data_IF_067983092826
#
_entry.id   IF_067983092826
#
_cell.length_a   1.000
_cell.length_b   1.000
_cell.length_c   1.000
_cell.angle_alpha   90.00
_cell.angle_beta   90.00
_cell.angle_gamma   90.00
#
_symmetry.space_group_name_H-M   'P 1'
#
loop_
_entity.id
_entity.type
_entity.pdbx_description
1 polymer ?
#
# COMPACT_ATOMS: atom_id res chain seq x y z
N UNK A 1 -22.26 2.43 -31.20
CA UNK A 1 -24.06 2.61 -30.54
C UNK A 1 -24.74 1.33 -31.20
N UNK A 2 -25.23 1.21 -29.90
CA UNK A 2 -25.60 1.90 -28.59
C UNK A 2 -25.74 0.64 -27.64
N UNK A 3 -25.12 0.26 -26.17
CA UNK A 3 -25.55 1.19 -25.09
C UNK A 3 -26.25 -0.65 -24.44
N UNK A 4 -26.34 -1.03 -23.82
CA UNK A 4 -26.89 -1.87 -22.62
C UNK A 4 -26.26 -1.49 -21.10
N UNK A 5 -27.20 -0.27 -20.66
CA UNK A 5 -26.42 -0.21 -19.34
C UNK A 5 -27.09 -0.94 -18.23
N UNK A 6 -26.44 -1.57 -17.65
CA UNK A 6 -26.82 -2.44 -16.61
C UNK A 6 -27.15 -1.43 -15.48
N UNK A 7 -28.58 -1.39 -15.67
CA UNK A 7 -29.25 -1.14 -14.05
C UNK A 7 -28.44 -1.85 -13.42
N UNK A 8 -28.18 -0.25 -12.27
CA UNK A 8 -27.78 -0.61 -10.92
C UNK A 8 -29.20 -0.55 -10.20
N UNK A 9 -29.34 -1.46 -9.76
CA UNK A 9 -30.75 -1.82 -9.29
C UNK A 9 -30.21 -1.60 -7.77
N UNK A 10 -30.64 -0.35 -7.58
CA UNK A 10 -30.57 0.38 -5.78
C UNK A 10 -31.38 -0.32 -5.10
N UNK A 11 -30.98 -1.15 -4.23
CA UNK A 11 -31.85 -1.32 -2.76
C UNK A 11 -32.60 -0.50 -2.32
N UNK A 12 -34.21 -1.46 -2.35
CA UNK A 12 -35.57 -0.30 -1.45
C UNK A 12 -34.32 0.81 -0.24
N UNK A 13 -34.61 2.27 -0.15
CA UNK A 13 -34.26 3.04 0.69
C UNK A 13 -34.96 1.87 2.08
N UNK A 14 -34.00 1.68 3.08
CA UNK A 14 -34.11 1.08 4.32
C UNK A 14 -34.69 2.09 4.97
N UNK A 15 -36.31 1.72 5.80
CA UNK A 15 -37.07 2.72 6.62
C UNK A 15 -36.89 2.14 8.05
N UNK A 16 -36.24 3.44 8.74
CA UNK A 16 -35.56 2.92 9.92
C UNK A 16 -37.16 3.39 10.82
N UNK A 17 -37.34 2.74 11.66
CA UNK A 17 -38.54 2.90 12.63
C UNK A 17 -38.13 3.65 14.19
N UNK A 18 -37.72 4.84 14.35
CA UNK A 18 -37.45 5.75 15.73
C UNK A 18 -38.68 6.12 16.22
N UNK A 19 -38.43 5.38 17.37
CA UNK A 19 -39.89 6.12 18.53
C UNK A 19 -39.28 6.73 18.94
N UNK A 20 -38.10 7.83 19.30
CA UNK A 20 -37.39 8.50 20.09
C UNK A 20 -37.96 10.00 19.80
N UNK A 21 -38.00 11.17 20.77
CA UNK A 21 -38.27 12.74 20.30
C UNK A 21 -37.26 13.39 19.10
N UNK A 22 -36.01 12.89 19.66
CA UNK A 22 -35.25 13.75 18.88
C UNK A 22 -35.20 12.60 17.85
N UNK A 23 -34.95 13.23 16.36
CA UNK A 23 -34.64 12.70 14.73
C UNK A 23 -33.59 11.80 15.03
N UNK A 24 -33.31 10.74 14.25
CA UNK A 24 -31.75 10.21 13.94
C UNK A 24 -31.46 11.09 13.24
N UNK A 25 -29.93 11.46 12.68
CA UNK A 25 -29.73 12.37 11.83
C UNK A 25 -28.45 11.56 10.87
N UNK A 26 -27.86 10.11 11.50
CA UNK A 26 -26.84 9.92 11.15
C UNK A 26 -26.96 8.19 10.87
N UNK A 27 -26.64 7.45 10.32
CA UNK A 27 -26.56 6.23 10.31
C UNK A 27 -24.91 5.53 10.09
N UNK A 28 -24.50 4.47 10.91
CA UNK A 28 -23.33 4.18 11.23
C UNK A 28 -23.93 2.72 10.22
N UNK A 29 -22.92 2.84 9.66
CA UNK A 29 -22.34 1.30 8.74
C UNK A 29 -21.24 0.76 8.54
N UNK A 30 -21.23 -0.47 8.69
CA UNK A 30 -19.80 -0.87 9.00
C UNK A 30 -19.38 -2.60 9.18
N UNK A 31 -18.24 -3.18 9.26
CA UNK A 31 -18.46 -4.51 9.59
C UNK A 31 -18.74 -4.93 10.83
N UNK A 32 -20.13 -5.51 11.68
CA UNK A 32 -20.28 -6.24 12.21
C UNK A 32 -19.92 -8.03 11.61
N UNK A 33 -18.97 -8.56 12.03
CA UNK A 33 -18.72 -9.80 11.41
C UNK A 33 -18.62 -10.01 10.32
N UNK A 34 -18.08 -9.57 9.08
CA UNK A 34 -17.37 -9.07 7.70
C UNK A 34 -18.02 -9.64 7.05
N UNK A 35 -19.67 -8.89 7.10
CA UNK A 35 -20.69 -8.37 6.41
C UNK A 35 -20.31 -7.34 6.13
N UNK A 36 -19.88 -6.37 4.84
CA UNK A 36 -19.96 -5.10 4.31
C UNK A 36 -21.22 -4.50 4.32
N UNK A 37 -21.45 -3.51 4.45
CA UNK A 37 -22.63 -2.15 4.47
C UNK A 37 -23.91 -2.92 5.71
N UNK A 38 -23.55 -3.23 6.57
CA UNK A 38 -24.36 -3.74 8.02
C UNK A 38 -24.42 -2.58 8.65
N UNK A 39 -25.79 -1.91 9.03
CA UNK A 39 -26.24 -1.10 9.63
C UNK A 39 -25.95 -1.54 11.00
N UNK A 40 -25.03 -0.64 11.33
CA UNK A 40 -24.63 -0.70 12.97
C UNK A 40 -25.62 0.08 14.02
N UNK A 41 -26.06 1.20 13.67
CA UNK A 41 -26.36 2.21 14.79
C UNK A 41 -27.29 3.48 13.93
N UNK A 42 -28.29 3.97 14.63
CA UNK A 42 -28.82 5.25 14.64
C UNK A 42 -28.19 5.88 15.43
N UNK A 43 -27.81 7.56 15.27
CA UNK A 43 -27.83 8.25 16.28
C UNK A 43 -28.24 9.76 15.52
N UNK A 44 -28.88 10.52 16.76
CA UNK A 44 -29.23 12.33 16.76
C UNK A 44 -28.69 12.87 16.07
N UNK A 45 -27.08 12.60 16.62
CA UNK A 45 -25.84 13.49 16.79
C UNK A 45 -24.40 12.93 16.56
N UNK A 46 -23.39 13.86 16.32
CA UNK A 46 -22.33 12.96 16.43
C UNK A 46 -21.01 14.01 16.42
N UNK A 47 -20.72 14.24 17.99
CA UNK A 47 -20.30 15.03 18.36
C UNK A 47 -18.58 15.29 18.44
N UNK A 48 -17.72 15.96 17.75
CA UNK A 48 -16.03 15.83 17.71
C UNK A 48 -15.61 14.90 16.20
N UNK A 49 -16.58 14.23 15.26
CA UNK A 49 -16.31 13.83 14.20
C UNK A 49 -16.16 14.99 13.29
N UNK A 50 -16.80 16.56 13.33
CA UNK A 50 -16.83 17.10 12.25
C UNK A 50 -16.58 18.28 12.97
N UNK A 51 -14.88 18.44 12.67
CA UNK A 51 -13.74 19.37 13.03
C UNK A 51 -13.30 19.70 12.42
N UNK A 52 -13.10 21.80 12.05
CA UNK A 52 -12.10 22.26 11.16
C UNK A 52 -11.00 21.66 12.01
N UNK A 53 -10.17 21.30 11.48
CA UNK A 53 -8.95 20.95 11.17
C UNK A 53 -8.04 22.01 11.15
N UNK A 54 -6.81 22.45 12.35
CA UNK A 54 -6.05 23.75 11.77
C UNK A 54 -5.36 23.42 10.69
N UNK A 55 -5.13 24.15 9.86
CA UNK A 55 -4.41 24.25 8.55
C UNK A 55 -2.85 23.55 8.57
N UNK A 56 -2.55 22.48 8.42
CA UNK A 56 -1.22 21.57 8.60
C UNK A 56 -0.50 22.50 7.81
N UNK A 57 0.87 22.70 8.84
CA UNK A 57 1.87 23.48 8.30
C UNK A 57 2.47 22.98 6.90
N UNK A 58 2.91 24.20 6.51
CA UNK A 58 2.86 24.25 4.91
C UNK A 58 4.43 23.29 4.74
N UNK A 59 4.05 22.08 4.40
CA UNK A 59 5.15 21.34 3.87
C UNK A 59 6.29 21.47 2.69
N UNK A 60 7.41 22.02 2.67
CA UNK A 60 8.21 22.04 1.50
C UNK A 60 9.12 21.03 1.34
N UNK A 61 9.22 20.84 0.24
CA UNK A 61 10.71 20.14 0.05
C UNK A 61 11.50 20.17 -1.21
N UNK A 62 12.60 20.13 -1.38
CA UNK A 62 13.18 20.45 -2.49
C UNK A 62 14.04 18.54 -3.32
N UNK A 63 13.60 18.97 -4.64
CA UNK A 63 14.21 17.83 -5.23
C UNK A 63 15.75 18.09 -5.93
N UNK A 64 16.43 17.55 -5.34
CA UNK A 64 18.21 17.85 -5.25
C UNK A 64 18.53 17.59 -6.69
N UNK A 65 19.32 17.90 -7.49
CA UNK A 65 20.16 17.54 -8.69
C UNK A 65 19.16 17.04 -9.72
N UNK A 66 17.99 17.85 -9.85
CA UNK A 66 16.88 17.73 -11.02
C UNK A 66 17.42 18.02 -12.44
N UNK A 67 17.19 17.38 -13.42
CA UNK A 67 17.16 17.70 -14.95
C UNK A 67 15.61 18.03 -15.37
N UNK A 68 14.91 18.98 -15.23
CA UNK A 68 13.82 19.07 -15.57
C UNK A 68 13.49 18.70 -16.97
N UNK A 69 12.76 18.22 -17.41
CA UNK A 69 12.16 17.59 -18.81
C UNK A 69 11.22 18.66 -19.29
N UNK A 70 10.26 18.95 -20.25
CA UNK A 70 9.84 19.95 -20.57
C UNK A 70 8.34 20.24 -19.97
N UNK A 71 7.74 19.66 -19.12
CA UNK A 71 6.45 19.98 -18.27
C UNK A 71 7.21 20.34 -17.41
N UNK A 72 8.18 20.16 -16.49
CA UNK A 72 8.94 20.95 -15.38
C UNK A 72 9.69 22.25 -15.60
N UNK A 73 9.97 22.32 -16.85
CA UNK A 73 10.69 23.72 -17.62
C UNK A 73 9.28 24.30 -17.77
N UNK A 74 8.28 24.00 -18.23
CA UNK A 74 7.19 25.18 -18.22
C UNK A 74 6.68 25.25 -17.19
N UNK A 75 6.81 24.55 -16.12
CA UNK A 75 5.94 25.15 -15.08
C UNK A 75 7.21 26.26 -13.71
N UNK A 76 8.94 25.95 -14.51
CA UNK A 76 9.90 26.79 -13.64
C UNK A 76 10.00 27.96 -14.23
N UNK A 77 9.31 28.01 -15.89
CA UNK A 77 9.26 29.35 -16.46
C UNK A 77 7.81 30.07 -15.99
N UNK A 78 7.46 29.85 -15.15
CA UNK A 78 5.93 30.49 -14.63
C UNK A 78 6.14 30.94 -13.82
N UNK A 79 7.38 30.62 -12.74
CA UNK A 79 7.73 31.13 -11.65
C UNK A 79 7.60 32.73 -11.29
N UNK A 80 7.32 33.64 -11.00
CA UNK A 80 7.13 35.19 -10.35
C UNK A 80 6.08 35.71 -11.61
N UNK A 81 5.47 34.99 -12.02
CA UNK A 81 4.15 35.53 -12.71
C UNK A 81 3.45 35.01 -12.17
N UNK A 82 2.15 36.37 -11.88
CA UNK A 82 0.70 36.09 -11.17
C UNK A 82 -0.25 35.65 -11.83
N UNK A 83 0.09 35.61 -13.11
CA UNK A 83 -1.33 35.63 -14.30
C UNK A 83 -2.35 33.92 -13.54
N UNK A 84 -3.25 34.24 -13.66
CA UNK A 84 -3.82 32.89 -12.87
C UNK A 84 -3.70 31.54 -13.95
N UNK A 85 -3.15 31.62 -15.79
CA UNK A 85 -2.43 30.74 -16.38
C UNK A 85 -1.43 30.18 -15.76
N UNK A 86 -0.69 31.55 -15.22
CA UNK A 86 0.95 30.77 -14.43
C UNK A 86 0.82 30.00 -13.36
N UNK A 87 -0.27 30.76 -12.40
CA UNK A 87 -0.24 29.93 -11.18
C UNK A 87 -0.76 28.24 -11.72
N UNK A 88 -1.30 27.89 -12.29
CA UNK A 88 -2.03 26.41 -12.57
C UNK A 88 -0.57 26.10 -13.66
N UNK A 89 0.08 26.52 -14.38
CA UNK A 89 1.13 26.13 -14.87
C UNK A 89 2.18 25.26 -14.02
N UNK A 90 2.48 26.34 -12.77
CA UNK A 90 3.43 26.16 -11.29
C UNK A 90 2.98 24.27 -10.74
N UNK A 91 1.40 23.89 -10.72
CA UNK A 91 1.38 23.01 -10.19
C UNK A 91 1.73 21.48 -10.76
N UNK A 92 2.59 20.76 -10.05
CA UNK A 92 2.98 19.48 -10.74
C UNK A 92 1.99 18.74 -9.61
N UNK A 93 2.13 17.10 -10.11
CA UNK A 93 1.73 16.20 -9.72
C UNK A 93 2.34 14.95 -10.03
N UNK A 94 3.25 13.75 -9.29
CA UNK A 94 3.50 13.22 -10.06
C UNK A 94 3.81 11.82 -9.16
N UNK A 95 3.84 10.34 -9.50
CA UNK A 95 4.26 9.42 -8.43
C UNK A 95 5.83 9.44 -8.47
N UNK A 96 6.68 8.72 -7.13
CA UNK A 96 7.78 8.60 -7.83
C UNK A 96 8.28 7.11 -7.76
N UNK A 97 9.44 7.41 -8.50
CA UNK A 97 9.92 5.40 -8.59
C UNK A 97 11.07 5.98 -8.50
N UNK A 98 11.67 4.70 -7.89
CA UNK A 98 13.16 4.54 -7.43
C UNK A 98 13.89 3.55 -8.44
N UNK A 99 15.20 4.50 -9.35
CA UNK A 99 16.08 3.80 -10.33
C UNK A 99 16.60 3.38 -9.89
N UNK A 100 17.41 2.12 -10.28
CA UNK A 100 18.30 1.24 -10.22
C UNK A 100 19.26 1.08 -11.23
N UNK A 101 20.47 0.50 -10.78
CA UNK A 101 22.12 0.46 -11.02
C UNK A 101 22.09 0.60 -12.77
N UNK A 102 20.97 -0.11 -13.18
CA UNK A 102 20.93 -0.74 -14.38
C UNK A 102 19.84 0.81 -15.36
N UNK A 103 19.58 1.54 -14.56
CA UNK A 103 18.34 2.60 -15.57
C UNK A 103 16.93 2.19 -15.03
N UNK A 104 17.00 0.99 -14.66
CA UNK A 104 15.00 0.18 -14.57
C UNK A 104 14.44 1.26 -13.51
N UNK A 105 13.56 1.81 -13.55
CA UNK A 105 12.60 2.58 -12.66
C UNK A 105 11.57 1.52 -12.16
N UNK A 106 11.44 1.75 -11.16
CA UNK A 106 9.94 0.65 -10.29
C UNK A 106 9.14 2.00 -9.42
N UNK A 107 7.74 1.90 -9.25
CA UNK A 107 7.03 2.86 -8.56
C UNK A 107 7.40 2.74 -7.17
N UNK A 108 7.74 3.38 -5.93
CA UNK A 108 7.67 3.41 -5.10
C UNK A 108 6.17 3.86 -4.72
N UNK A 109 5.87 2.83 -4.25
CA UNK A 109 3.87 2.88 -3.89
C UNK A 109 3.92 4.23 -2.46
N UNK A 110 3.07 4.57 -2.78
CA UNK A 110 2.32 5.76 -1.38
C UNK A 110 3.76 6.96 -2.08
N UNK A 111 4.39 7.20 -2.58
CA UNK A 111 5.67 7.90 -3.23
C UNK A 111 4.84 9.01 -4.20
N UNK A 112 4.92 10.50 -3.61
CA UNK A 112 4.64 10.73 -4.81
C UNK A 112 4.83 12.39 -4.59
N UNK A 113 4.95 13.59 -5.38
CA UNK A 113 5.38 14.78 -5.83
C UNK A 113 4.32 15.59 -6.13
N UNK A 114 3.18 16.21 -4.99
CA UNK A 114 2.26 17.43 -5.09
C UNK A 114 2.12 17.94 -4.59
N UNK A 115 2.47 19.70 -5.67
CA UNK A 115 2.52 21.00 -5.50
C UNK A 115 2.83 21.75 -6.14
N UNK A 116 2.98 23.35 -5.50
CA UNK A 116 3.66 24.45 -6.75
C UNK A 116 5.15 24.85 -6.74
N UNK A 117 5.87 24.76 -7.60
CA UNK A 117 6.86 24.94 -8.12
C UNK A 117 7.12 26.48 -7.61
N UNK A 118 7.99 26.43 -6.39
CA UNK A 118 8.05 28.01 -5.94
C UNK A 118 9.46 28.27 -6.50
N UNK A 119 10.73 27.76 -6.54
CA UNK A 119 11.69 28.41 -7.15
C UNK A 119 12.77 27.28 -7.10
N UNK A 120 13.78 27.95 -8.07
CA UNK A 120 15.02 26.38 -8.72
C UNK A 120 15.98 27.32 -8.24
N UNK A 121 17.15 26.16 -7.99
CA UNK A 121 18.53 27.20 -7.95
C UNK A 121 19.53 25.93 -8.31
N UNK A 122 20.36 26.22 -9.34
CA UNK A 122 21.58 25.77 -9.84
C UNK A 122 22.15 24.57 -8.66
N UNK A 123 22.32 23.32 -9.20
CA UNK A 123 22.47 22.49 -8.10
C UNK A 123 24.01 22.34 -7.87
N UNK A 124 24.73 21.37 -6.82
CA UNK A 124 25.86 21.00 -6.66
C UNK A 124 26.37 19.97 -7.43
N UNK A 125 25.46 19.54 -7.52
CA UNK A 125 25.43 17.67 -8.11
C UNK A 125 26.03 17.89 -9.70
N UNK A 126 25.71 19.08 -10.24
CA UNK A 126 26.32 18.76 -11.55
C UNK A 126 26.21 20.24 -12.36
N UNK A 127 27.03 20.57 -13.17
CA UNK A 127 26.29 21.66 -15.04
C UNK A 127 24.86 21.07 -15.20
N UNK A 128 24.00 22.13 -15.41
CA UNK A 128 23.04 22.16 -16.20
C UNK A 128 21.33 21.53 -14.84
N UNK A 129 22.13 20.85 -14.10
CA UNK A 129 21.26 20.42 -13.05
C UNK A 129 20.60 21.53 -11.78
N UNK A 130 19.31 21.46 -11.40
CA UNK A 130 18.74 22.44 -10.55
C UNK A 130 17.93 21.17 -9.10
N UNK A 131 18.33 22.02 -8.02
CA UNK A 131 17.74 22.32 -7.04
C UNK A 131 16.15 22.52 -6.93
N UNK A 132 15.31 22.27 -7.11
CA UNK A 132 14.09 22.47 -7.42
C UNK A 132 13.06 22.62 -5.97
N UNK A 133 12.75 23.84 -5.49
CA UNK A 133 11.84 23.90 -4.30
C UNK A 133 10.25 23.62 -4.67
N UNK A 134 9.39 22.66 -4.12
CA UNK A 134 8.11 22.56 -4.50
C UNK A 134 7.22 22.69 -2.79
N UNK A 135 6.41 23.97 -2.86
CA UNK A 135 5.33 24.12 -2.09
C UNK A 135 4.44 22.82 -2.30
N UNK A 136 4.38 21.85 -1.04
CA UNK A 136 3.73 20.67 -0.87
C UNK A 136 2.10 21.32 -0.86
N UNK A 137 1.61 19.80 -1.56
CA UNK A 137 0.27 20.06 -0.72
C UNK A 137 0.27 18.40 0.35
N UNK A 138 0.04 18.95 1.36
CA UNK A 138 -0.43 18.16 2.54
C UNK A 138 -0.64 16.83 2.16
N UNK A 139 0.35 15.45 2.41
CA UNK A 139 0.38 14.51 2.18
C UNK A 139 0.92 13.42 3.29
N UNK A 140 0.56 12.43 3.34
CA UNK A 140 1.67 11.39 4.67
C UNK A 140 3.04 11.60 3.75
N UNK A 141 3.55 12.10 4.93
CA UNK A 141 5.44 11.89 4.10
C UNK A 141 5.84 10.16 4.57
N UNK A 142 6.55 9.29 3.67
CA UNK A 142 6.85 8.03 3.73
C UNK A 142 8.15 8.02 5.11
N UNK A 143 8.02 7.31 5.66
CA UNK A 143 9.37 6.70 6.71
C UNK A 143 10.42 6.72 6.59
N UNK A 144 11.75 7.17 6.57
CA UNK A 144 12.89 7.12 5.97
C UNK A 144 13.24 5.57 6.24
N UNK A 145 13.29 5.25 6.78
CA UNK A 145 13.51 3.42 6.76
C UNK A 145 13.34 2.75 5.47
N UNK A 146 12.08 3.41 4.46
CA UNK A 146 12.03 3.21 2.82
C UNK A 146 13.56 3.26 2.12
N UNK A 147 14.15 4.39 2.51
CA UNK A 147 15.02 4.43 1.79
C UNK A 147 16.10 3.19 2.08
N UNK A 148 16.04 2.71 3.00
CA UNK A 148 17.06 1.03 3.24
C UNK A 148 16.95 0.28 2.59
N UNK A 149 15.56 0.06 2.42
CA UNK A 149 14.62 -0.99 2.02
C UNK A 149 14.96 -0.38 0.66
N UNK A 150 15.33 0.49 -0.45
CA UNK A 150 14.72 0.68 -1.57
C UNK A 150 16.37 0.42 -2.22
N UNK A 151 17.41 1.09 -0.36
CA UNK A 151 18.86 0.24 -1.08
C UNK A 151 19.26 -1.12 -1.51
N UNK A 152 18.43 -2.32 -0.98
CA UNK A 152 18.45 -3.52 -1.30
C UNK A 152 18.38 -3.72 -2.43
N UNK A 153 17.27 -3.44 -2.93
CA UNK A 153 16.95 -3.37 -4.44
C UNK A 153 18.18 -2.45 -5.95
N UNK A 154 18.75 -1.69 -5.41
CA UNK A 154 19.41 -1.03 -6.56
C UNK A 154 20.29 -1.71 -7.14
N UNK A 155 21.06 -2.43 -6.98
CA UNK A 155 21.84 -3.61 -7.82
C UNK A 155 21.20 -4.74 -8.12
N UNK A 156 19.28 -4.70 -8.66
CA UNK A 156 18.96 -5.38 -8.62
C UNK A 156 17.95 -6.32 -7.37
N UNK A 157 16.91 -7.43 -7.80
CA UNK A 157 16.88 -8.13 -6.77
C UNK A 157 17.38 -8.72 -5.61
N UNK A 158 17.61 -8.69 -4.50
CA UNK A 158 17.89 -9.06 -3.16
C UNK A 158 18.17 -10.70 -3.49
N UNK A 159 19.40 -11.20 -2.99
CA UNK A 159 20.05 -12.59 -3.06
C UNK A 159 19.50 -13.02 -1.76
N UNK A 160 19.41 -12.90 -0.46
CA UNK A 160 19.28 -13.32 0.84
C UNK A 160 17.63 -13.05 1.29
N UNK A 161 17.05 -14.08 1.59
CA UNK A 161 15.75 -14.11 2.16
C UNK A 161 16.11 -13.41 3.64
N UNK A 162 14.96 -12.55 4.22
CA UNK A 162 14.65 -12.16 5.45
C UNK A 162 15.50 -11.01 5.90
N UNK A 163 15.94 -10.16 4.80
CA UNK A 163 16.24 -8.85 5.22
C UNK A 163 15.28 -7.74 6.01
N UNK A 164 14.17 -8.62 5.46
CA UNK A 164 13.00 -7.64 6.16
C UNK A 164 12.61 -8.21 7.90
N UNK A 165 13.26 -8.92 8.21
CA UNK A 165 12.93 -9.65 9.74
C UNK A 165 13.36 -8.63 10.34
N UNK A 166 14.09 -7.53 10.58
CA UNK A 166 14.74 -6.26 11.14
C UNK A 166 13.75 -5.45 11.57
N UNK A 167 13.18 -4.84 10.29
CA UNK A 167 12.17 -4.20 10.07
C UNK A 167 10.88 -3.84 10.96
N UNK A 168 10.67 -2.81 11.58
CA UNK A 168 9.20 -2.88 12.27
C UNK A 168 7.85 -2.86 11.27
N UNK A 169 7.13 -3.66 11.64
CA UNK A 169 5.89 -3.44 11.29
C UNK A 169 5.03 -2.83 9.64
N UNK A 170 5.68 -1.81 9.95
CA UNK A 170 5.26 -0.27 9.28
C UNK A 170 6.08 -0.02 7.83
N UNK A 171 7.68 -1.04 8.25
CA UNK A 171 8.46 -1.00 7.27
C UNK A 171 8.40 -2.45 6.59
N UNK A 172 7.90 -3.51 7.14
CA UNK A 172 7.70 -4.78 6.25
C UNK A 172 6.25 -4.33 5.35
N UNK A 173 5.21 -4.05 5.81
CA UNK A 173 4.33 -3.12 4.47
C UNK A 173 5.34 -2.54 3.54
N UNK A 174 5.88 -1.79 3.86
CA UNK A 174 6.77 -0.86 2.40
C UNK A 174 7.67 -2.12 1.45
N UNK A 175 7.97 -3.04 2.03
CA UNK A 175 9.07 -4.08 1.89
C UNK A 175 8.37 -4.80 0.94
N UNK A 176 6.92 -5.09 1.33
CA UNK A 176 6.08 -5.94 0.36
C UNK A 176 5.54 -5.18 -1.02
N UNK A 177 5.36 -3.72 -0.36
CA UNK A 177 4.99 -2.51 -1.83
C UNK A 177 6.27 -2.68 -2.92
N UNK A 178 7.47 -2.21 -2.34
CA UNK A 178 8.69 -2.99 -3.10
C UNK A 178 8.50 -3.91 -3.95
N UNK A 179 8.72 -5.29 -3.22
CA UNK A 179 8.46 -6.60 -3.99
C UNK A 179 7.19 -5.99 -4.82
N UNK A 180 6.07 -5.85 -4.68
CA UNK A 180 5.25 -5.38 -5.59
C UNK A 180 5.33 -4.87 -6.73
N UNK A 181 5.91 -3.45 -6.56
CA UNK A 181 6.50 -2.91 -8.08
C UNK A 181 7.25 -3.40 -8.34
N UNK A 182 8.26 -4.67 -8.37
CA UNK A 182 9.59 -5.48 -8.87
C UNK A 182 9.05 -6.72 -8.74
N UNK A 183 7.51 -7.18 -8.81
CA UNK A 183 7.10 -8.82 -9.07
C UNK A 183 8.17 -8.96 -10.63
N UNK A 184 8.48 -10.18 -10.81
CA UNK A 184 8.12 -11.14 -11.86
C UNK A 184 7.26 -11.18 -12.84
N UNK A 185 7.14 -11.01 -13.89
CA UNK A 185 6.03 -11.37 -15.08
C UNK A 185 6.52 -12.75 -15.87
N UNK A 186 7.28 -13.31 -14.63
CA UNK A 186 6.86 -14.91 -15.33
C UNK A 186 5.85 -15.83 -15.33
N UNK A 187 5.82 -16.83 -15.68
CA UNK A 187 4.72 -17.69 -15.69
C UNK A 187 4.69 -18.61 -14.32
N UNK A 188 3.97 -18.76 -13.91
CA UNK A 188 3.38 -19.83 -12.58
C UNK A 188 3.85 -20.96 -12.57
N UNK A 189 4.35 -20.76 -11.14
CA UNK A 189 4.93 -23.00 -11.16
C UNK A 189 3.88 -23.53 -11.55
N UNK A 190 3.86 -24.75 -11.69
CA UNK A 190 3.00 -25.98 -11.79
C UNK A 190 1.97 -26.04 -10.65
N UNK A 191 0.79 -26.57 -10.40
CA UNK A 191 0.48 -26.97 -9.41
C UNK A 191 1.29 -28.08 -8.77
N UNK A 192 1.02 -28.55 -7.70
CA UNK A 192 1.44 -29.57 -6.86
C UNK A 192 2.88 -28.95 -6.25
N UNK A 193 3.30 -27.80 -6.73
CA UNK A 193 4.82 -27.51 -6.27
C UNK A 193 4.52 -27.33 -4.32
N UNK A 194 5.78 -27.50 -4.13
CA UNK A 194 5.73 -26.99 -2.59
C UNK A 194 6.70 -26.53 -2.13
N UNK A 195 6.49 -25.20 -1.36
CA UNK A 195 6.90 -24.24 -0.68
C UNK A 195 7.45 -24.23 0.28
N UNK A 196 8.10 -23.39 0.71
CA UNK A 196 8.64 -23.54 2.14
C UNK A 196 9.04 -22.12 2.73
N UNK A 197 7.81 -21.94 3.89
CA UNK A 197 7.58 -20.50 4.56
C UNK A 197 8.66 -20.62 5.42
N UNK A 198 9.51 -20.12 6.01
CA UNK A 198 10.57 -19.81 6.83
C UNK A 198 9.41 -18.51 7.56
N UNK A 199 8.97 -18.80 8.84
CA UNK A 199 7.80 -18.68 10.02
C UNK A 199 8.41 -18.04 11.24
N UNK A 200 10.07 -18.09 11.17
CA UNK A 200 10.75 -17.22 12.52
C UNK A 200 10.11 -15.94 12.44
N UNK A 201 10.40 -15.14 11.83
CA UNK A 201 10.04 -13.71 11.65
C UNK A 201 8.38 -13.32 11.33
N UNK A 202 7.35 -14.05 11.56
CA UNK A 202 6.12 -14.07 11.72
C UNK A 202 5.57 -13.53 12.80
N UNK A 203 5.84 -12.36 13.37
CA UNK A 203 5.56 -11.87 14.56
C UNK A 203 4.17 -10.88 14.10
N UNK A 204 3.87 -10.95 12.79
CA UNK A 204 2.96 -10.13 12.56
C UNK A 204 2.37 -10.28 11.26
N UNK A 205 1.26 -9.72 10.78
CA UNK A 205 0.48 -10.17 9.60
C UNK A 205 1.51 -9.37 8.54
N UNK A 206 2.01 -8.09 8.46
CA UNK A 206 2.89 -7.98 7.46
C UNK A 206 4.12 -8.76 7.20
N UNK A 207 5.10 -9.30 8.55
CA UNK A 207 5.97 -10.33 8.35
C UNK A 207 5.50 -11.77 7.58
N UNK A 208 4.13 -12.04 7.53
CA UNK A 208 3.78 -12.96 6.89
C UNK A 208 3.60 -12.81 5.58
N UNK A 209 2.89 -11.34 4.74
CA UNK A 209 2.87 -11.08 3.86
C UNK A 209 4.52 -11.03 3.24
N UNK A 210 5.54 -10.79 3.73
CA UNK A 210 6.99 -10.75 3.41
C UNK A 210 7.44 -12.19 3.20
N UNK A 211 7.05 -12.93 4.13
CA UNK A 211 7.62 -14.63 4.52
C UNK A 211 6.98 -15.31 3.61
N UNK A 212 5.56 -15.34 3.15
CA UNK A 212 4.96 -16.08 2.01
C UNK A 212 5.47 -15.67 0.44
N UNK A 213 5.71 -14.55 0.16
CA UNK A 213 6.21 -13.90 -0.85
C UNK A 213 7.66 -14.05 -1.19
N UNK A 214 8.68 -14.28 -0.09
CA UNK A 214 9.61 -15.26 0.28
C UNK A 214 9.43 -16.55 -0.59
N UNK A 215 8.68 -17.14 -0.01
CA UNK A 215 8.40 -18.25 -0.16
C UNK A 215 8.06 -18.94 -1.55
N UNK A 216 7.50 -18.25 -2.09
CA UNK A 216 6.91 -18.53 -3.45
C UNK A 216 7.77 -17.88 -4.32
N UNK A 217 8.47 -16.56 -4.13
CA UNK A 217 8.91 -16.26 -5.36
C UNK A 217 10.48 -15.93 -5.20
N UNK A 218 10.94 -16.29 -3.89
CA UNK A 218 12.45 -16.36 -3.72
C UNK A 218 12.98 -14.94 -3.27
N UNK A 219 14.18 -14.37 -2.66
CA UNK A 219 14.20 -13.14 -1.75
C UNK A 219 13.69 -12.42 -2.23
N UNK A 220 13.04 -11.09 -1.66
CA UNK A 220 12.39 -10.02 -1.76
C UNK A 220 11.01 -10.18 -2.65
N UNK A 221 10.49 -11.01 -3.12
CA UNK A 221 9.67 -12.17 -3.60
C UNK A 221 8.29 -11.35 -2.89
N UNK A 222 7.22 -10.91 -4.14
CA UNK A 222 5.95 -10.72 -3.52
C UNK A 222 4.45 -11.67 -3.79
N UNK A 223 3.99 -12.35 -3.00
CA UNK A 223 2.74 -12.71 -2.81
C UNK A 223 1.67 -12.14 -1.76
N UNK A 224 1.26 -10.90 -2.15
CA UNK A 224 -0.08 -10.31 -0.72
C UNK A 224 0.63 -8.89 -0.45
N UNK A 225 0.17 -8.40 0.04
CA UNK A 225 0.19 -7.37 1.44
C UNK A 225 -0.52 -6.79 1.92
N UNK A 226 -2.06 -7.51 1.85
CA UNK A 226 -3.14 -7.24 3.10
C UNK A 226 -3.64 -8.63 2.18
N UNK A 227 -4.96 -8.89 2.75
CA UNK A 227 -6.26 -10.03 2.35
C UNK A 227 -6.60 -10.18 1.13
N UNK A 228 -7.11 -9.34 0.43
CA UNK A 228 -7.21 -8.96 -1.21
C UNK A 228 -6.24 -9.10 -2.11
N UNK A 229 -5.28 -8.58 -1.80
CA UNK A 229 -4.15 -8.71 -2.57
C UNK A 229 -3.77 -10.74 -2.27
N UNK A 230 -3.19 -11.13 -0.92
CA UNK A 230 -3.25 -12.39 -1.32
C UNK A 230 -4.45 -13.64 -1.58
N UNK A 231 -5.87 -13.33 -1.49
CA UNK A 231 -6.93 -13.96 -2.38
C UNK A 231 -6.67 -13.60 -3.78
N UNK A 232 -5.95 -12.37 -4.21
CA UNK A 232 -5.46 -12.20 -5.66
C UNK A 232 -4.71 -13.19 -6.42
N UNK A 233 -3.80 -13.43 -5.48
CA UNK A 233 -2.00 -14.04 -5.48
C UNK A 233 -2.70 -15.30 -5.65
N UNK A 234 -3.73 -15.85 -4.79
CA UNK A 234 -4.10 -17.57 -4.70
C UNK A 234 -4.46 -17.96 -5.73
N UNK A 235 -5.33 -17.25 -6.77
CA UNK A 235 -6.12 -17.19 -7.97
C UNK A 235 -5.42 -17.36 -9.03
N UNK A 236 -3.63 -17.10 -9.08
CA UNK A 236 -2.95 -17.36 -9.59
C UNK A 236 -2.38 -16.31 -10.57
N UNK A 237 -1.07 -16.18 -11.38
CA UNK A 237 -0.90 -15.02 -12.00
C UNK A 237 0.56 -14.28 -10.94
N UNK A 238 0.90 -14.85 -10.21
CA UNK A 238 1.38 -14.01 -9.02
C UNK A 238 2.58 -15.09 -8.89
N UNK A 239 3.31 -16.42 -9.69
CA UNK A 239 4.34 -17.20 -9.53
C UNK A 239 3.99 -18.76 -8.83
N UNK A 240 2.47 -19.06 -8.29
CA UNK A 240 2.03 -20.09 -8.14
C UNK A 240 0.80 -20.31 -8.22
N UNK A 241 0.07 -21.39 -8.95
CA UNK A 241 -0.55 -22.22 -9.46
C UNK A 241 -1.27 -22.88 -8.44
N UNK A 242 -2.84 -22.97 -8.05
CA UNK A 242 -3.07 -23.64 -7.03
C UNK A 242 -3.61 -24.91 -7.82
N UNK A 243 -3.95 -26.17 -7.24
CA UNK A 243 -3.53 -25.92 -5.60
C UNK A 243 -1.83 -26.22 -5.42
N UNK A 244 -1.18 -26.21 -4.22
CA UNK A 244 -0.16 -26.36 -3.93
C UNK A 244 0.37 -26.83 -2.90
N UNK A 245 1.40 -27.19 -2.21
CA UNK A 245 1.87 -28.14 -0.89
C UNK A 245 2.16 -26.10 -0.11
N UNK A 246 2.33 -25.88 0.69
CA UNK A 246 3.09 -25.12 1.85
C UNK A 246 3.51 -25.61 3.11
N UNK A 247 4.56 -25.61 2.97
CA UNK A 247 5.71 -26.03 4.15
C UNK A 247 5.98 -25.02 5.19
N UNK A 248 5.09 -24.57 6.65
CA UNK A 248 5.37 -23.70 7.33
C UNK A 248 6.37 -23.68 8.54
N UNK A 249 7.46 -23.39 8.23
CA UNK A 249 8.19 -23.70 9.41
C UNK A 249 8.42 -22.59 10.70
N UNK A 250 8.13 -23.41 11.70
CA UNK A 250 8.56 -22.35 13.00
C UNK A 250 6.95 -21.84 13.18
N UNK A 251 6.38 -22.04 13.06
CA UNK A 251 4.41 -21.80 12.67
C UNK A 251 4.21 -21.14 14.22
N UNK A 252 4.76 -21.90 15.11
CA UNK A 252 4.14 -21.72 16.41
C UNK A 252 4.23 -20.11 16.95
N UNK A 253 5.51 -19.29 16.17
CA UNK A 253 5.94 -17.76 16.15
C UNK A 253 4.51 -17.05 15.98
N UNK A 254 3.58 -17.93 14.52
CA UNK A 254 2.61 -17.05 14.21
C UNK A 254 1.34 -17.54 15.36
N UNK A 255 1.36 -18.58 15.67
CA UNK A 255 0.22 -18.76 16.58
C UNK A 255 0.31 -18.26 17.87
N UNK A 256 1.64 -17.34 18.34
CA UNK A 256 1.95 -16.98 19.32
C UNK A 256 1.43 -15.27 18.86
N UNK A 257 1.92 -14.91 17.88
CA UNK A 257 1.26 -13.66 17.69
C UNK A 257 0.60 -13.20 17.01
N UNK A 258 -0.27 -14.11 15.91
CA UNK A 258 -1.40 -13.83 15.24
C UNK A 258 -2.33 -14.04 15.67
N UNK A 259 -3.16 -13.19 16.65
CA UNK A 259 -3.94 -13.69 17.98
C UNK A 259 -5.73 -12.71 17.79
N UNK A 260 -6.24 -13.23 17.77
CA UNK A 260 -7.53 -12.00 17.72
C UNK A 260 -7.85 -11.18 18.66
N UNK A 261 -7.75 -9.95 18.57
CA UNK A 261 -7.42 -8.30 18.86
C UNK A 261 -8.22 -7.52 18.04
N UNK A 262 -7.40 -5.93 18.44
CA UNK A 262 -7.76 -4.83 17.32
C UNK A 262 -6.50 -4.60 16.83
N UNK A 263 -6.53 -4.39 15.48
CA UNK A 263 -5.29 -4.13 14.48
C UNK A 263 -5.68 -2.94 14.39
N UNK A 264 -4.58 -1.68 15.70
CA UNK A 264 -4.61 -0.31 15.12
C UNK A 264 -4.36 0.49 14.18
N UNK A 265 -3.31 -0.57 13.32
CA UNK A 265 -3.20 0.24 11.76
C UNK A 265 -3.84 -0.23 10.73
N UNK A 266 -4.95 -0.96 10.98
CA UNK A 266 -5.55 -1.04 9.82
C UNK A 266 -7.36 -0.59 10.43
N UNK A 267 -7.55 -0.34 11.86
CA UNK A 267 -8.65 -0.18 12.34
C UNK A 267 -9.46 -1.25 12.19
N UNK A 268 -9.55 -1.86 12.45
CA UNK A 268 -9.69 -4.03 11.30
C UNK A 268 -9.77 -4.69 12.85
N UNK A 269 -10.47 -5.91 13.44
CA UNK A 269 -10.07 -6.78 13.87
C UNK A 269 -8.75 -7.58 13.65
N UNK A 270 -7.80 -7.96 14.10
CA UNK A 270 -6.66 -8.82 13.76
C UNK A 270 -6.68 -9.77 13.43
N UNK A 271 -6.00 -9.74 12.23
CA UNK A 271 -5.82 -10.92 11.50
C UNK A 271 -5.29 -12.11 11.83
N UNK A 272 -5.87 -13.49 12.42
CA UNK A 272 -5.50 -14.72 12.96
C UNK A 272 -4.68 -15.93 12.14
N UNK A 273 -3.95 -16.42 12.59
CA UNK A 273 -3.36 -17.69 12.07
C UNK A 273 -4.08 -18.51 11.40
N UNK A 274 -5.90 -18.73 12.36
CA UNK A 274 -6.72 -19.53 12.40
C UNK A 274 -7.06 -19.11 10.69
N UNK A 275 -7.22 -17.77 10.73
CA UNK A 275 -8.19 -16.78 9.27
C UNK A 275 -7.03 -16.95 8.29
N UNK A 276 -5.98 -17.02 8.49
CA UNK A 276 -4.86 -17.32 7.13
C UNK A 276 -5.21 -19.10 6.98
N UNK A 277 -5.06 -19.74 7.91
CA UNK A 277 -5.38 -21.36 7.25
C UNK A 277 -6.56 -21.61 6.99
N UNK A 278 -7.78 -20.50 7.14
CA UNK A 278 -8.73 -20.84 6.38
C UNK A 278 -9.23 -20.89 5.12
N UNK A 279 -8.60 -19.43 5.30
CA UNK A 279 -8.22 -18.76 3.77
C UNK A 279 -7.09 -19.42 2.81
N UNK A 280 -5.81 -19.93 3.21
CA UNK A 280 -5.43 -20.92 2.19
C UNK A 280 -6.29 -22.04 2.06
N UNK A 281 -6.78 -22.98 2.40
CA UNK A 281 -7.07 -23.94 2.50
C UNK A 281 -8.23 -23.79 1.20
N UNK A 282 -9.12 -22.64 1.66
CA UNK A 282 -9.66 -22.07 0.42
C UNK A 282 -9.92 -22.03 -0.35
N UNK A 283 -9.02 -22.07 -0.95
CA UNK A 283 -7.79 -21.92 -2.67
C UNK A 283 -6.95 -23.03 -2.45
N UNK A 284 -7.24 -24.32 -2.40
CA UNK A 284 -7.14 -25.68 -1.89
C UNK A 284 -5.29 -26.11 -1.58
N UNK A 285 -4.84 -24.59 -0.94
CA UNK A 285 -3.30 -24.76 -0.22
C UNK A 285 -3.01 -26.17 0.78
N UNK A 286 -2.25 -26.70 0.23
CA UNK A 286 -2.38 -27.91 1.63
C UNK A 286 -1.27 -27.32 2.48
N UNK A 287 -1.35 -27.30 3.78
CA UNK A 287 -0.71 -26.57 4.65
C UNK A 287 0.30 -27.66 5.85
N UNK A 288 1.39 -27.35 5.79
CA UNK A 288 1.67 -28.70 6.21
C UNK A 288 2.80 -27.20 7.82
N UNK A 289 2.26 -27.45 9.27
CA UNK A 289 2.60 -26.70 10.34
C UNK A 289 3.69 -27.46 10.93
N UNK A 290 5.00 -26.80 11.04
CA UNK A 290 6.16 -27.56 11.66
C UNK A 290 6.38 -26.55 12.82
#
# INVERSE_FOLDING_TARGET
MTTSAGADAGLPPERWWWEYPVRPRWLLRGDARFEDDTPLALCAEIEGLFVDLPPRPQERFTLVGCRPETPLRAALGAVGQSTKAALRRRRISAEVYAVAADGSASQVIGAGVSGTVEAAEPSRLGAGLLDVTVDSEPREPLPTGVLGILEHWYAGRPAEKNLWAGYDRGLRHHWAGVALARRSGEPDRPAGTTYQLDGRFVTDIEGFYCAIGEAINGPGGYFGWNLDALDDCLRGRFGARTPFRLVWHDSAVAREHLVAGYDRRRLSPAITLAYLLEMLTAHEVEIDLR
#
